data_IF_166402270387
#
_entry.id   IF_166402270387
#
_cell.length_a   1.000
_cell.length_b   1.000
_cell.length_c   1.000
_cell.angle_alpha   90.00
_cell.angle_beta   90.00
_cell.angle_gamma   90.00
#
_symmetry.space_group_name_H-M   'P 1'
#
loop_
_entity.id
_entity.type
_entity.pdbx_description
1 polymer ?
#
# COMPACT_ATOMS: atom_id res chain seq x y z
N UNK A 1 7.80 -45.77 9.06
CA UNK A 1 7.69 -44.45 9.37
C UNK A 1 8.33 -43.66 8.18
N UNK A 2 6.76 -43.12 7.03
CA UNK A 2 7.19 -42.59 5.98
C UNK A 2 7.32 -41.08 6.43
N UNK A 3 8.40 -40.79 5.69
CA UNK A 3 8.38 -38.82 5.96
C UNK A 3 7.45 -38.70 4.54
N UNK A 4 6.64 -38.15 4.77
CA UNK A 4 5.76 -37.11 3.73
C UNK A 4 6.82 -35.87 3.50
N UNK A 5 7.57 -35.86 2.63
CA UNK A 5 8.38 -34.80 1.71
C UNK A 5 7.33 -33.85 1.09
N UNK A 6 6.41 -32.83 1.89
CA UNK A 6 5.48 -31.64 1.79
C UNK A 6 6.34 -31.03 0.53
N UNK A 7 6.72 -31.14 -0.53
CA UNK A 7 6.50 -30.43 -1.81
C UNK A 7 5.55 -29.26 -1.65
N UNK A 8 5.89 -28.24 -1.33
CA UNK A 8 4.99 -27.17 -1.21
C UNK A 8 5.09 -26.81 -2.97
N UNK A 9 4.09 -27.27 -3.93
CA UNK A 9 4.08 -26.32 -5.25
C UNK A 9 3.53 -25.62 -4.74
N UNK A 10 4.51 -24.51 -4.62
CA UNK A 10 3.85 -23.11 -4.45
C UNK A 10 3.60 -22.83 -6.38
N UNK A 11 2.40 -22.92 -6.86
CA UNK A 11 1.92 -22.12 -7.96
C UNK A 11 2.18 -20.83 -7.93
N UNK A 12 2.60 -20.43 -9.37
CA UNK A 12 2.84 -19.30 -9.67
C UNK A 12 1.68 -17.87 -9.57
N UNK A 13 0.64 -18.88 -9.30
CA UNK A 13 -0.96 -18.01 -8.94
C UNK A 13 -0.71 -17.65 -7.57
N UNK A 14 -0.14 -18.67 -6.36
CA UNK A 14 -0.34 -18.59 -5.43
C UNK A 14 0.65 -17.20 -5.04
N UNK A 15 2.18 -17.13 -5.52
CA UNK A 15 2.77 -16.34 -5.66
C UNK A 15 2.57 -14.72 -5.89
N UNK A 16 1.95 -14.53 -6.90
CA UNK A 16 1.39 -13.95 -7.70
C UNK A 16 -0.01 -12.96 -6.21
N UNK A 17 -0.96 -13.74 -5.96
CA UNK A 17 -1.54 -13.58 -4.42
C UNK A 17 -0.95 -13.06 -3.12
N UNK A 18 0.32 -13.13 -2.78
CA UNK A 18 0.98 -13.32 -1.74
C UNK A 18 1.60 -11.91 -2.57
N UNK A 19 2.19 -11.93 -3.47
CA UNK A 19 2.76 -10.31 -3.46
C UNK A 19 1.74 -9.30 -3.77
N UNK A 20 0.72 -9.64 -3.77
CA UNK A 20 -0.11 -8.51 -3.54
C UNK A 20 -0.82 -7.80 -2.98
N UNK A 21 -0.93 -9.14 -1.64
CA UNK A 21 -0.79 -8.65 -0.42
C UNK A 21 -0.48 -8.30 0.32
N UNK A 22 0.75 -8.57 0.34
CA UNK A 22 1.98 -7.85 0.63
C UNK A 22 2.38 -6.47 0.45
N UNK A 23 2.19 -6.08 -0.82
CA UNK A 23 2.14 -4.83 -1.48
C UNK A 23 0.85 -3.75 -0.84
N UNK A 24 -0.21 -4.28 -0.57
CA UNK A 24 -1.60 -4.01 0.07
C UNK A 24 -1.11 -3.33 1.47
N UNK A 25 -0.42 -4.23 1.92
CA UNK A 25 -0.05 -3.99 3.22
C UNK A 25 0.61 -3.01 3.81
N UNK A 26 1.32 -2.86 2.83
CA UNK A 26 2.92 -1.66 2.69
C UNK A 26 2.06 -0.08 2.43
N UNK A 27 1.69 -0.42 1.22
CA UNK A 27 0.77 0.53 1.27
C UNK A 27 0.01 1.61 2.11
N UNK A 28 -0.73 0.49 3.02
CA UNK A 28 -1.71 0.74 4.33
C UNK A 28 -0.82 1.68 5.44
N UNK A 29 0.47 0.69 5.71
CA UNK A 29 1.41 1.50 6.47
C UNK A 29 1.72 2.40 6.23
N UNK A 30 2.52 3.04 5.10
CA UNK A 30 2.66 4.04 4.51
C UNK A 30 1.91 4.98 4.91
N UNK A 31 0.18 4.95 4.66
CA UNK A 31 -1.02 5.92 5.05
C UNK A 31 -0.91 5.75 6.06
N UNK A 32 -1.00 4.80 7.00
CA UNK A 32 -0.95 5.26 8.24
C UNK A 32 0.06 6.22 9.18
N UNK A 33 1.96 5.76 8.22
CA UNK A 33 2.84 6.68 8.71
C UNK A 33 2.16 8.30 8.26
N UNK A 34 1.73 8.65 7.44
CA UNK A 34 1.52 9.31 6.56
C UNK A 34 0.52 10.17 7.28
N UNK A 35 -0.42 9.56 8.00
CA UNK A 35 -1.86 9.93 8.64
C UNK A 35 -0.91 10.77 10.10
N UNK A 36 0.25 10.12 10.76
CA UNK A 36 0.62 10.72 11.68
C UNK A 36 2.12 11.64 11.63
N UNK A 37 2.49 11.84 10.13
CA UNK A 37 3.45 12.41 9.52
C UNK A 37 3.27 14.21 8.90
N UNK A 38 2.72 15.27 9.80
CA UNK A 38 2.46 16.14 8.80
C UNK A 38 3.23 16.54 7.82
N UNK A 39 4.48 16.34 7.49
CA UNK A 39 4.94 16.94 6.49
C UNK A 39 4.89 15.91 5.15
N UNK A 40 4.74 14.58 5.48
CA UNK A 40 4.64 13.54 4.82
C UNK A 40 2.97 13.43 4.24
N UNK A 41 2.05 13.73 5.18
CA UNK A 41 0.48 13.87 5.06
C UNK A 41 0.28 15.37 3.57
N UNK A 42 1.06 16.09 4.23
CA UNK A 42 0.94 17.08 3.00
C UNK A 42 1.28 17.30 1.99
N UNK A 43 2.44 15.86 1.49
CA UNK A 43 2.98 15.75 0.24
C UNK A 43 1.89 14.67 -0.32
N UNK A 44 1.40 13.94 0.02
CA UNK A 44 0.44 13.15 0.38
C UNK A 44 -1.09 13.65 -0.27
N UNK A 45 -1.39 14.36 0.09
CA UNK A 45 -2.47 15.28 -0.36
C UNK A 45 -1.96 15.75 -1.60
N UNK A 46 -1.17 16.54 -1.77
CA UNK A 46 -1.11 17.20 -3.42
C UNK A 46 -1.04 16.30 -4.26
N UNK A 47 -0.18 15.03 -3.94
CA UNK A 47 -0.43 13.61 -4.49
C UNK A 47 -1.46 13.22 -5.17
N UNK A 48 -2.10 13.11 -3.80
CA UNK A 48 -4.06 12.64 -4.56
C UNK A 48 -4.87 13.56 -5.04
N UNK A 49 -4.61 14.80 -4.32
CA UNK A 49 -5.51 16.15 -4.96
C UNK A 49 -4.99 15.90 -7.11
N UNK A 50 -3.24 15.70 -7.27
CA UNK A 50 -3.53 15.65 -8.50
C UNK A 50 -3.27 14.33 -9.08
N UNK A 51 -3.53 12.90 -8.48
CA UNK A 51 -4.32 11.69 -9.26
C UNK A 51 -2.80 11.54 -9.25
N UNK A 52 -1.63 11.57 -9.24
CA UNK A 52 -0.74 11.37 -9.27
C UNK A 52 0.08 10.48 -8.54
N UNK A 53 -0.28 9.01 -8.29
CA UNK A 53 -0.51 7.42 -8.02
C UNK A 53 1.38 7.49 -8.44
N UNK A 54 1.72 7.90 -9.49
CA UNK A 54 3.31 7.21 -9.28
C UNK A 54 4.20 8.26 -8.35
N UNK A 55 3.26 9.55 -7.64
CA UNK A 55 4.64 10.45 -6.64
C UNK A 55 4.29 9.71 -5.53
N UNK A 56 3.06 9.37 -5.16
CA UNK A 56 2.56 8.66 -4.06
C UNK A 56 3.52 6.91 -3.65
N UNK A 57 3.83 6.04 -4.86
CA UNK A 57 4.85 5.50 -4.40
C UNK A 57 6.08 5.91 -5.05
N UNK A 58 6.24 6.87 -5.32
CA UNK A 58 7.80 7.43 -5.09
C UNK A 58 8.03 8.17 -3.54
N UNK A 59 7.01 8.09 -2.90
CA UNK A 59 6.91 8.91 -1.59
C UNK A 59 7.24 7.72 -0.39
N UNK A 60 6.46 6.76 -0.44
CA UNK A 60 6.64 5.48 -0.36
C UNK A 60 7.60 4.82 -0.13
N UNK A 61 8.54 4.91 -1.30
CA UNK A 61 9.83 4.41 -1.45
C UNK A 61 10.92 5.00 -0.60
N UNK A 62 10.59 6.61 -0.91
CA UNK A 62 11.01 7.30 0.15
C UNK A 62 11.01 7.00 1.79
N UNK A 63 10.37 6.71 1.98
CA UNK A 63 9.90 5.90 3.11
C UNK A 63 10.36 4.13 3.46
N UNK A 64 10.88 3.82 2.95
CA UNK A 64 11.37 2.20 2.77
C UNK A 64 9.98 1.45 2.61
N UNK A 65 8.69 2.08 2.14
CA UNK A 65 8.22 1.42 1.94
C UNK A 65 7.40 0.86 0.06
N UNK A 66 7.02 -0.31 0.17
CA UNK A 66 7.46 -1.24 -0.87
C UNK A 66 5.66 -1.73 -1.90
N UNK A 67 5.60 -0.95 -2.35
CA UNK A 67 4.23 -0.96 -3.01
C UNK A 67 4.53 -0.49 -4.51
N UNK A 68 3.43 -1.23 -5.14
CA UNK A 68 2.82 -0.60 -7.36
C UNK A 68 1.89 0.50 -6.86
N UNK A 69 1.24 0.81 -7.94
CA UNK A 69 0.18 1.21 -8.14
C UNK A 69 -0.74 1.16 -8.27
N UNK A 70 -0.59 -0.44 -8.83
CA UNK A 70 -1.64 -1.98 -8.65
C UNK A 70 -2.23 -1.76 -7.12
N UNK A 71 -1.57 -1.99 -6.58
CA UNK A 71 -2.08 -2.46 -5.46
C UNK A 71 -2.70 -1.32 -4.15
N UNK A 72 -1.97 0.50 -4.37
CA UNK A 72 -2.19 1.66 -4.35
C UNK A 72 -3.32 1.98 -4.09
N UNK A 73 -4.38 1.26 -5.78
CA UNK A 73 -5.71 2.01 -5.70
C UNK A 73 -6.44 1.18 -4.59
N UNK A 74 -6.59 -0.17 -4.61
CA UNK A 74 -7.70 -0.77 -3.67
C UNK A 74 -7.28 -0.04 -2.20
N UNK A 75 -6.16 0.26 -1.41
CA UNK A 75 -5.85 0.93 -0.55
C UNK A 75 -6.55 2.37 -0.52
N UNK A 76 -6.57 3.12 -1.44
CA UNK A 76 -6.72 4.46 -1.40
C UNK A 76 -8.21 4.78 -1.76
N UNK A 77 -9.15 3.89 -2.05
CA UNK A 77 -10.44 3.55 -1.98
C UNK A 77 -11.23 3.82 -0.38
N UNK A 78 -9.95 3.31 0.35
CA UNK A 78 -10.44 2.97 1.98
C UNK A 78 -9.97 4.02 2.78
N UNK A 79 -9.17 4.77 2.30
CA UNK A 79 -8.31 6.03 2.72
C UNK A 79 -8.74 7.60 2.66
N UNK A 80 -9.32 7.50 1.42
CA UNK A 80 -9.63 8.67 0.88
C UNK A 80 -11.24 8.55 1.53
N UNK A 81 -11.88 7.97 1.77
CA UNK A 81 -12.76 8.35 2.51
C UNK A 81 -12.83 8.97 4.47
N UNK A 82 -11.55 7.93 4.53
CA UNK A 82 -11.36 8.55 6.23
C UNK A 82 -10.57 9.86 6.12
N UNK A 83 -10.14 10.52 5.17
CA UNK A 83 -8.83 11.42 4.76
C UNK A 83 -10.32 13.01 4.43
N UNK A 84 -11.28 12.51 3.65
CA UNK A 84 -12.54 13.58 3.55
C UNK A 84 -13.05 13.83 4.14
N UNK A 85 -13.25 12.95 5.56
CA UNK A 85 -13.75 13.42 7.38
C UNK A 85 -13.01 14.15 7.75
N UNK A 86 -11.69 14.01 8.10
CA UNK A 86 -10.66 15.14 8.61
C UNK A 86 -10.86 16.45 8.02
N UNK A 87 -11.22 16.74 6.85
CA UNK A 87 -11.13 17.98 6.38
C UNK A 87 -12.48 18.49 6.19
N UNK A 88 -13.66 18.11 7.00
CA UNK A 88 -14.54 18.82 7.05
C UNK A 88 -15.55 18.85 8.49
N UNK A 89 -14.38 18.68 9.37
CA UNK A 89 -14.66 18.75 10.90
C UNK A 89 -13.68 20.20 11.37
#
# INVERSE_FOLDING_TARGET
MAKTDVTLVTTEYGKAIVSNQLEELEAKKFFATALDNETLFEELEIALQAEDYERIVKLGQMCDYHFTVKSLLPTLSRITQLLFQRSAS
#
